data_IF_758623871147
#
_entry.id   IF_758623871147
#
_cell.length_a   1.000
_cell.length_b   1.000
_cell.length_c   1.000
_cell.angle_alpha   90.00
_cell.angle_beta   90.00
_cell.angle_gamma   90.00
#
_symmetry.space_group_name_H-M   'P 1'
#
loop_
_entity.id
_entity.type
_entity.pdbx_description
1 polymer ?
#
# COMPACT_ATOMS: atom_id res chain seq x y z
N UNK A 1 6.22 -38.88 -16.15
CA UNK A 1 4.91 -38.14 -16.88
C UNK A 1 4.49 -37.37 -15.61
N UNK A 2 4.41 -36.29 -15.68
CA UNK A 2 4.24 -34.60 -15.37
C UNK A 2 5.29 -33.59 -15.28
N UNK A 3 5.47 -32.74 -16.32
CA UNK A 3 6.79 -31.58 -16.78
C UNK A 3 5.81 -30.62 -17.52
N UNK A 4 4.66 -30.59 -17.15
CA UNK A 4 4.11 -29.76 -18.60
C UNK A 4 3.26 -28.69 -17.57
N UNK A 5 3.40 -28.57 -16.38
CA UNK A 5 2.52 -27.43 -15.65
C UNK A 5 3.39 -25.84 -15.23
N UNK A 6 4.68 -26.26 -15.21
CA UNK A 6 5.31 -24.89 -15.23
C UNK A 6 6.13 -24.04 -15.92
N UNK A 7 5.19 -24.47 -17.43
CA UNK A 7 5.11 -23.39 -17.92
C UNK A 7 3.96 -22.00 -18.44
N UNK A 8 3.34 -22.84 -17.79
CA UNK A 8 1.76 -22.69 -18.28
C UNK A 8 1.65 -20.85 -17.23
N UNK A 9 2.22 -20.46 -16.63
CA UNK A 9 1.87 -18.90 -15.72
C UNK A 9 3.07 -18.12 -16.07
N UNK A 10 4.16 -18.15 -16.51
CA UNK A 10 5.14 -17.10 -17.13
C UNK A 10 4.77 -17.07 -18.40
N UNK A 11 4.04 -18.02 -19.37
CA UNK A 11 3.64 -17.63 -20.45
C UNK A 11 2.55 -16.80 -20.60
N UNK A 12 1.56 -16.61 -19.71
CA UNK A 12 0.22 -16.36 -19.45
C UNK A 12 0.68 -14.49 -18.99
N UNK A 13 1.64 -14.17 -18.31
CA UNK A 13 2.30 -13.14 -18.04
C UNK A 13 2.98 -12.36 -19.12
N UNK A 14 3.67 -13.05 -20.19
CA UNK A 14 4.43 -12.57 -21.04
C UNK A 14 3.03 -12.23 -22.45
N UNK A 15 2.06 -13.33 -22.34
CA UNK A 15 1.14 -12.71 -23.33
C UNK A 15 0.22 -11.36 -23.22
N UNK A 16 -0.18 -11.33 -21.42
CA UNK A 16 -0.51 -9.99 -20.93
C UNK A 16 0.03 -8.57 -21.56
N UNK A 17 1.75 -8.63 -20.74
CA UNK A 17 2.55 -7.47 -21.19
C UNK A 17 2.82 -7.47 -22.96
N UNK A 18 2.46 -8.35 -23.85
CA UNK A 18 2.93 -8.22 -25.56
C UNK A 18 1.35 -7.43 -25.48
N UNK A 19 0.11 -7.96 -25.15
CA UNK A 19 -1.02 -6.93 -25.60
C UNK A 19 -1.40 -6.10 -25.28
N UNK A 20 -1.09 -5.47 -23.94
CA UNK A 20 -1.04 -4.26 -23.80
C UNK A 20 0.04 -3.21 -23.92
N UNK A 21 1.42 -3.57 -24.29
CA UNK A 21 2.21 -2.72 -24.48
C UNK A 21 2.87 -2.63 -26.00
N UNK A 22 2.78 -3.98 -26.98
CA UNK A 22 3.14 -4.00 -28.35
C UNK A 22 1.75 -4.31 -29.58
N UNK A 23 0.73 -4.03 -29.25
CA UNK A 23 -0.45 -4.09 -29.91
C UNK A 23 -0.63 -3.54 -31.21
N UNK A 24 -0.37 -4.08 -32.69
CA UNK A 24 -0.64 -3.31 -33.65
C UNK A 24 0.09 -1.86 -34.03
N UNK A 25 1.22 -1.93 -34.83
CA UNK A 25 1.76 -0.45 -35.78
C UNK A 25 1.02 -0.22 -37.14
N UNK A 26 0.00 -0.96 -36.85
CA UNK A 26 -0.63 -0.74 -38.38
C UNK A 26 -2.09 0.93 -38.73
N UNK A 27 -1.34 1.73 -38.82
CA UNK A 27 -1.94 3.02 -39.08
C UNK A 27 -0.65 3.97 -38.63
N UNK A 28 0.66 3.50 -39.37
CA UNK A 28 1.37 5.33 -39.77
C UNK A 28 1.03 5.53 -41.30
N UNK A 29 -0.05 6.50 -41.60
CA UNK A 29 0.12 6.72 -42.48
C UNK A 29 0.27 8.67 -41.92
N UNK A 30 1.76 9.45 -42.69
CA UNK A 30 1.60 10.46 -42.58
C UNK A 30 0.62 11.40 -42.72
N UNK A 31 0.11 12.53 -41.59
CA UNK A 31 -0.74 13.32 -41.83
C UNK A 31 -0.01 14.14 -42.74
N UNK A 32 -0.94 14.38 -43.96
CA UNK A 32 -0.40 15.72 -44.75
C UNK A 32 0.05 17.01 -44.00
N UNK A 33 1.10 17.70 -44.51
CA UNK A 33 1.73 18.36 -43.40
C UNK A 33 0.34 19.85 -43.60
N UNK A 34 0.55 20.96 -42.66
CA UNK A 34 -0.29 21.75 -42.21
C UNK A 34 0.63 23.14 -42.63
N UNK A 35 -0.06 24.02 -43.27
CA UNK A 35 0.57 25.28 -43.49
C UNK A 35 0.68 26.37 -42.52
N UNK A 36 1.83 26.97 -41.78
CA UNK A 36 2.15 27.63 -40.94
C UNK A 36 1.25 28.67 -40.57
N UNK A 37 0.10 28.53 -39.82
CA UNK A 37 -0.36 29.81 -39.37
C UNK A 37 0.17 30.32 -37.40
N UNK A 38 0.32 31.58 -37.16
CA UNK A 38 0.86 31.78 -35.76
C UNK A 38 0.47 31.87 -34.42
N UNK A 39 0.62 31.67 -33.18
CA UNK A 39 0.26 31.80 -32.52
C UNK A 39 -0.02 30.90 -31.19
N UNK A 40 0.54 30.43 -30.40
CA UNK A 40 0.52 29.46 -28.90
C UNK A 40 1.83 28.22 -28.98
N UNK A 41 2.23 28.20 -27.94
CA UNK A 41 4.10 27.60 -27.28
C UNK A 41 3.28 26.29 -27.45
N UNK A 42 4.76 25.17 -27.57
CA UNK A 42 4.68 23.83 -28.06
C UNK A 42 4.66 22.84 -26.66
N UNK A 43 4.40 23.05 -25.69
CA UNK A 43 3.97 22.29 -24.52
C UNK A 43 2.15 22.02 -24.50
N UNK A 44 1.16 21.32 -25.44
CA UNK A 44 0.03 21.48 -25.08
C UNK A 44 0.06 20.01 -24.40
N UNK A 45 -0.05 20.31 -23.25
CA UNK A 45 -0.35 18.85 -22.53
C UNK A 45 -1.86 18.55 -23.33
N UNK A 46 -2.09 17.28 -24.13
CA UNK A 46 -3.44 17.04 -24.27
C UNK A 46 -4.44 17.15 -24.25
N UNK A 47 -5.29 17.72 -22.90
CA UNK A 47 -6.21 17.89 -22.74
C UNK A 47 -6.95 19.57 -21.62
N UNK A 48 -7.75 20.19 -22.76
CA UNK A 48 -7.88 21.46 -22.75
C UNK A 48 -8.64 22.32 -21.38
N UNK A 49 -9.65 21.18 -20.47
CA UNK A 49 -10.27 21.09 -19.72
C UNK A 49 -10.24 19.72 -18.91
N UNK A 50 -10.66 20.23 -18.02
CA UNK A 50 -11.54 18.73 -17.30
C UNK A 50 -12.91 18.56 -17.46
N UNK A 51 -13.75 19.65 -18.00
CA UNK A 51 -14.93 19.22 -18.77
C UNK A 51 -14.81 18.66 -19.99
N UNK A 52 -13.84 18.59 -20.95
CA UNK A 52 -13.06 18.63 -21.79
C UNK A 52 -12.71 16.68 -21.91
N UNK A 53 -11.98 16.41 -20.73
CA UNK A 53 -11.84 15.30 -20.31
C UNK A 53 -12.73 14.43 -19.74
N UNK A 54 -13.75 15.01 -19.44
CA UNK A 54 -15.09 14.28 -18.72
C UNK A 54 -16.01 13.78 -19.50
N UNK A 55 -15.81 15.07 -20.82
CA UNK A 55 -16.52 14.61 -22.10
C UNK A 55 -16.13 13.18 -22.74
N UNK A 56 -14.90 13.14 -22.65
CA UNK A 56 -13.81 12.11 -23.36
C UNK A 56 -13.90 10.58 -22.48
N UNK A 57 -14.00 10.76 -21.80
CA UNK A 57 -13.69 9.32 -20.75
C UNK A 57 -15.02 9.41 -19.82
N UNK A 58 -16.09 9.63 -20.37
CA UNK A 58 -17.42 9.50 -19.74
C UNK A 58 -17.87 7.89 -19.48
N UNK A 59 -17.49 7.59 -20.12
CA UNK A 59 -17.76 5.70 -20.13
C UNK A 59 -16.97 5.33 -19.18
N UNK A 60 -15.74 5.75 -18.86
CA UNK A 60 -15.03 4.98 -17.45
C UNK A 60 -15.78 6.37 -16.21
N UNK A 61 -16.58 7.17 -16.16
CA UNK A 61 -17.05 7.78 -14.72
C UNK A 61 -17.13 6.80 -13.83
N UNK A 62 -17.01 6.90 -12.42
CA UNK A 62 -17.41 6.16 -11.31
C UNK A 62 -18.63 5.94 -11.08
N UNK A 63 -18.88 4.93 -10.99
CA UNK A 63 -20.74 5.20 -9.69
C UNK A 63 -20.06 6.15 -8.21
N UNK A 64 -21.07 6.97 -8.89
CA UNK A 64 -21.29 8.11 -7.47
C UNK A 64 -22.10 8.02 -6.41
N UNK A 65 -22.11 8.01 -5.38
CA UNK A 65 -22.71 7.58 -4.11
C UNK A 65 -23.06 8.16 -3.57
N UNK A 66 -24.98 8.35 -3.37
CA UNK A 66 -25.15 9.60 -2.52
C UNK A 66 -24.53 9.97 -1.06
N UNK A 67 -24.00 9.71 -0.57
CA UNK A 67 -23.15 9.77 0.59
C UNK A 67 -21.76 9.12 0.50
N UNK A 68 -20.66 9.56 1.50
CA UNK A 68 -19.59 9.47 1.45
C UNK A 68 -18.27 10.20 2.16
N UNK A 69 -18.19 10.42 2.83
CA UNK A 69 -17.32 11.24 2.91
C UNK A 69 -15.58 11.49 2.26
N UNK A 70 -14.92 12.45 2.51
CA UNK A 70 -13.47 12.54 1.77
C UNK A 70 -12.37 12.20 2.54
N UNK A 71 -12.57 10.78 3.72
CA UNK A 71 -11.48 10.47 4.24
C UNK A 71 -10.61 10.00 3.57
N UNK A 72 -8.94 9.60 3.92
CA UNK A 72 -8.12 8.73 3.52
C UNK A 72 -8.70 7.63 3.67
N UNK A 73 -9.45 7.16 5.20
CA UNK A 73 -9.34 5.62 5.45
C UNK A 73 -8.66 5.37 6.41
N UNK A 74 -8.27 3.97 6.73
CA UNK A 74 -8.06 3.29 7.69
C UNK A 74 -6.33 3.49 7.22
N UNK A 75 -5.57 3.22 8.21
CA UNK A 75 -3.99 3.64 7.62
C UNK A 75 -3.85 2.24 7.39
N UNK A 76 -4.17 0.89 7.79
CA UNK A 76 -3.08 -0.77 7.65
C UNK A 76 -4.40 -1.32 6.38
N UNK A 77 -5.74 -1.22 6.50
CA UNK A 77 -6.30 -1.76 5.70
C UNK A 77 -6.97 -1.20 4.43
N UNK A 78 -6.61 -1.14 3.28
CA UNK A 78 -6.69 -0.69 1.85
C UNK A 78 -8.26 -0.38 1.71
N UNK A 79 -8.29 -0.25 1.09
CA UNK A 79 -9.82 0.91 0.22
C UNK A 79 -10.49 0.03 -0.71
N UNK A 80 -11.33 -0.89 -0.81
CA UNK A 80 -11.72 -1.54 -2.15
C UNK A 80 -12.19 -0.89 -3.55
N UNK A 81 -11.98 0.67 -3.28
CA UNK A 81 -12.11 2.04 -4.42
C UNK A 81 -11.02 2.03 -5.34
N UNK A 82 -10.91 2.09 -6.35
CA UNK A 82 -9.52 2.22 -7.05
C UNK A 82 -10.37 4.31 -7.30
N UNK A 83 -9.28 5.13 -7.53
CA UNK A 83 -8.60 5.76 -8.02
C UNK A 83 -9.41 6.16 -9.14
N UNK A 84 -10.66 7.53 -9.45
CA UNK A 84 -11.21 7.57 -11.01
C UNK A 84 -9.74 8.08 -11.65
N UNK A 85 -9.89 7.66 -12.98
CA UNK A 85 -9.22 8.52 -14.06
C UNK A 85 -9.01 9.70 -13.98
N UNK A 86 -7.85 10.70 -14.35
CA UNK A 86 -6.78 11.91 -13.87
C UNK A 86 -7.29 11.99 -12.03
N UNK A 87 -7.36 10.99 -11.33
CA UNK A 87 -7.20 11.51 -9.90
C UNK A 87 -6.37 11.01 -9.12
N UNK A 88 -5.94 11.71 -8.43
CA UNK A 88 -3.92 11.06 -7.75
C UNK A 88 -4.39 11.43 -6.56
N UNK A 89 -3.83 10.92 -5.61
CA UNK A 89 -3.63 11.03 -4.18
C UNK A 89 -1.83 10.78 -3.76
N UNK A 90 -1.26 11.70 -3.09
CA UNK A 90 -0.06 11.55 -2.36
C UNK A 90 -0.26 11.49 -0.81
N UNK A 91 0.56 10.61 0.05
CA UNK A 91 0.03 10.20 1.43
C UNK A 91 1.35 9.51 1.85
N UNK A 92 1.93 10.71 2.39
CA UNK A 92 3.07 10.50 3.65
C UNK A 92 2.34 9.75 4.73
N UNK A 93 2.44 8.62 5.14
CA UNK A 93 1.63 8.32 6.12
C UNK A 93 3.17 7.76 6.73
N UNK A 94 2.96 7.96 8.44
CA UNK A 94 4.19 7.63 9.49
C UNK A 94 3.80 6.94 10.40
N UNK A 95 4.60 6.04 10.71
CA UNK A 95 4.21 5.10 12.11
C UNK A 95 5.28 4.69 12.13
N UNK A 96 5.87 4.83 13.53
CA UNK A 96 7.04 3.92 14.39
C UNK A 96 6.58 3.05 14.88
N UNK A 97 7.40 1.97 14.73
CA UNK A 97 7.38 0.51 16.37
C UNK A 97 8.27 0.86 16.97
N UNK A 98 7.57 1.20 18.57
CA UNK A 98 7.99 1.32 19.55
C UNK A 98 7.98 -0.07 20.28
N UNK A 99 9.18 -0.26 21.06
CA UNK A 99 9.64 -1.18 21.86
C UNK A 99 10.60 -0.89 22.75
N UNK A 100 11.02 -1.84 23.80
CA UNK A 100 12.18 -1.33 25.02
C UNK A 100 13.56 -1.11 23.64
N UNK A 101 14.29 -0.11 24.18
CA UNK A 101 15.60 0.70 23.34
C UNK A 101 15.14 0.80 21.89
N UNK A 102 14.18 0.42 21.26
CA UNK A 102 13.83 0.42 19.88
C UNK A 102 13.23 1.35 19.15
N UNK A 103 13.21 2.20 18.09
CA UNK A 103 12.53 3.21 17.45
C UNK A 103 12.35 2.58 16.05
N UNK A 104 11.36 2.13 15.02
CA UNK A 104 11.37 1.96 13.61
C UNK A 104 10.64 2.68 12.86
N UNK A 105 10.91 3.54 12.91
CA UNK A 105 9.85 4.99 12.17
C UNK A 105 10.25 4.61 10.64
N UNK A 106 8.99 4.02 10.28
CA UNK A 106 8.43 3.85 8.63
C UNK A 106 7.74 5.11 8.21
N UNK A 107 7.74 5.69 7.42
CA UNK A 107 7.39 7.08 6.46
C UNK A 107 6.77 6.71 4.88
N UNK A 108 6.11 6.06 4.38
CA UNK A 108 5.75 5.33 3.12
C UNK A 108 5.32 6.31 2.54
N UNK A 109 6.17 6.93 1.25
CA UNK A 109 5.19 7.97 0.69
C UNK A 109 4.76 7.27 -0.48
N UNK A 110 3.27 7.28 -0.24
CA UNK A 110 2.27 6.93 -1.53
C UNK A 110 1.84 7.24 -2.58
N UNK A 111 2.15 7.09 -3.73
CA UNK A 111 1.40 7.94 -5.18
C UNK A 111 0.41 7.10 -5.48
N UNK A 112 -0.75 6.81 -5.48
CA UNK A 112 -1.83 6.66 -5.96
C UNK A 112 -2.48 6.87 -7.46
N UNK A 113 -2.69 6.36 -8.78
CA UNK A 113 -3.40 7.23 -9.49
C UNK A 113 -4.23 6.09 -10.11
N UNK A 114 -5.29 6.69 -10.47
CA UNK A 114 -6.49 6.01 -11.37
C UNK A 114 -6.13 5.92 -12.78
N UNK A 115 -6.60 4.82 -13.27
CA UNK A 115 -5.60 4.54 -14.64
C UNK A 115 -6.84 4.13 -15.38
N UNK A 116 -8.56 4.36 -14.69
CA UNK A 116 -9.70 4.18 -15.57
C UNK A 116 -10.15 2.85 -15.59
N UNK A 117 -11.04 2.19 -15.97
CA UNK A 117 -11.36 0.83 -16.39
C UNK A 117 -11.38 -0.02 -14.69
N UNK A 118 -11.94 0.36 -14.03
CA UNK A 118 -11.81 0.32 -12.46
C UNK A 118 -10.30 -0.28 -12.08
N UNK A 119 -9.27 0.07 -12.57
CA UNK A 119 -7.98 0.03 -12.33
C UNK A 119 -7.44 1.46 -11.76
N UNK A 120 -6.25 1.00 -10.50
CA UNK A 120 -5.44 2.31 -9.91
C UNK A 120 -4.20 1.39 -9.89
N UNK A 121 -3.11 2.45 -9.68
CA UNK A 121 -1.43 2.17 -9.43
C UNK A 121 -1.19 2.79 -8.48
N UNK A 122 -0.64 1.95 -7.47
CA UNK A 122 -0.12 2.85 -6.47
C UNK A 122 1.42 2.41 -6.43
N UNK A 123 2.51 3.39 -6.29
CA UNK A 123 4.06 3.00 -5.92
C UNK A 123 3.90 4.06 -4.06
N UNK A 124 4.89 3.30 -3.36
CA UNK A 124 5.34 3.62 -2.12
C UNK A 124 6.88 3.51 -1.78
N UNK A 125 7.33 5.31 -1.57
CA UNK A 125 8.67 4.44 -1.23
C UNK A 125 8.86 4.88 0.18
N UNK A 126 9.44 3.50 0.97
CA UNK A 126 9.33 3.90 2.35
C UNK A 126 10.65 4.76 2.95
N UNK A 127 10.44 5.72 3.60
CA UNK A 127 11.47 6.75 4.26
C UNK A 127 11.64 6.15 5.13
N UNK A 128 13.10 5.11 5.58
CA UNK A 128 13.08 5.04 7.52
C UNK A 128 13.69 5.61 8.06
N UNK A 129 13.48 5.37 9.95
CA UNK A 129 14.50 5.75 10.51
C UNK A 129 14.87 4.82 11.87
N UNK A 130 15.62 3.93 11.76
CA UNK A 130 16.21 3.57 12.99
C UNK A 130 16.85 3.86 13.66
N UNK A 131 16.14 3.59 15.35
CA UNK A 131 16.75 4.11 16.58
C UNK A 131 17.07 2.77 16.83
N UNK A 132 18.23 2.58 17.83
CA UNK A 132 18.21 1.06 19.04
C UNK A 132 19.15 1.68 20.10
N UNK A 133 18.72 1.43 20.91
CA UNK A 133 19.70 1.62 22.38
C UNK A 133 19.72 1.08 23.54
N UNK A 134 19.46 1.44 24.41
CA UNK A 134 19.72 0.40 25.89
C UNK A 134 18.13 -0.27 25.72
N UNK A 135 17.46 -1.44 26.32
CA UNK A 135 18.48 -2.23 26.60
C UNK A 135 18.70 -3.32 25.50
N UNK A 136 18.68 -3.35 24.28
CA UNK A 136 19.39 -3.76 22.87
C UNK A 136 20.32 -3.36 22.75
N UNK A 137 21.08 -2.76 23.42
CA UNK A 137 23.01 -1.83 23.43
C UNK A 137 23.48 -1.72 24.59
N UNK A 138 24.87 -1.87 24.78
CA UNK A 138 25.39 -1.65 25.84
C UNK A 138 24.79 -0.33 26.56
N UNK A 139 24.96 0.17 27.96
CA UNK A 139 24.50 1.02 28.47
C UNK A 139 25.83 2.51 27.95
N UNK A 140 24.86 3.56 27.50
CA UNK A 140 25.56 4.37 26.94
C UNK A 140 25.68 4.48 25.44
N UNK A 141 25.87 3.52 24.47
CA UNK A 141 25.44 3.47 23.30
C UNK A 141 24.34 3.19 22.68
N UNK A 142 24.09 4.00 21.51
CA UNK A 142 22.98 3.97 21.04
C UNK A 142 23.21 4.10 19.15
N UNK A 143 22.54 3.38 18.07
CA UNK A 143 22.66 3.41 16.71
C UNK A 143 21.66 3.78 16.31
N UNK A 144 21.82 4.74 15.45
CA UNK A 144 20.69 5.79 14.50
C UNK A 144 20.45 5.22 12.82
N UNK A 145 20.34 5.08 11.50
CA UNK A 145 20.05 4.94 10.50
C UNK A 145 19.18 5.75 9.96
N UNK A 146 18.96 6.32 9.05
CA UNK A 146 18.07 6.99 8.11
C UNK A 146 18.27 6.34 6.43
N UNK A 147 17.28 6.22 5.65
CA UNK A 147 17.64 5.50 4.32
C UNK A 147 16.13 5.14 3.90
N UNK A 148 15.95 5.05 2.46
CA UNK A 148 14.73 4.46 2.19
C UNK A 148 14.77 2.71 2.24
N UNK A 149 13.60 2.18 2.33
CA UNK A 149 13.56 0.63 2.65
C UNK A 149 12.83 0.25 1.26
N UNK A 150 12.19 -1.06 1.35
CA UNK A 150 11.77 -1.77 0.30
C UNK A 150 11.10 -1.07 -0.90
N UNK A 151 10.91 -0.61 -1.41
CA UNK A 151 9.73 -0.05 -2.95
C UNK A 151 8.56 -1.16 -3.44
N UNK A 152 7.63 -0.27 -2.75
CA UNK A 152 6.28 -1.23 -3.21
C UNK A 152 5.37 -0.58 -4.26
N UNK A 153 5.04 -1.44 -5.06
CA UNK A 153 3.86 -0.91 -6.51
C UNK A 153 2.57 -2.26 -6.18
N UNK A 154 1.89 -1.63 -6.04
CA UNK A 154 0.12 -1.64 -5.96
C UNK A 154 -0.63 -1.88 -7.05
N UNK A 155 -1.19 -2.93 -7.73
CA UNK A 155 -2.19 -2.70 -8.69
C UNK A 155 -3.70 -3.37 -8.37
N UNK A 156 -4.21 -2.64 -7.35
CA UNK A 156 -6.02 -2.51 -7.36
C UNK A 156 -6.80 -2.35 -8.71
N UNK A 157 -7.49 -3.33 -8.69
CA UNK A 157 -8.52 -3.87 -9.25
C UNK A 157 -10.15 -3.90 -9.26
N UNK A 158 -11.03 -2.95 -9.18
CA UNK A 158 -12.37 -3.27 -8.33
C UNK A 158 -13.08 -4.21 -9.34
N UNK A 159 -13.99 -4.87 -8.46
CA UNK A 159 -14.50 -5.87 -9.38
C UNK A 159 -16.26 -5.91 -8.93
N UNK A 160 -16.37 -4.80 -8.22
CA UNK A 160 -17.63 -4.23 -8.15
C UNK A 160 -17.90 -2.78 -6.99
N UNK A 161 -18.73 -2.57 -7.29
CA UNK A 161 -18.90 -0.97 -6.79
C UNK A 161 -20.06 -0.89 -5.76
N UNK A 162 -20.24 -0.07 -4.54
CA UNK A 162 -21.14 -0.45 -3.22
C UNK A 162 -22.49 -0.12 -4.35
N UNK A 163 -23.79 -0.57 -3.87
CA UNK A 163 -24.68 -0.87 -4.76
C UNK A 163 -25.66 0.47 -3.59
N UNK A 164 -25.77 0.40 -2.48
CA UNK A 164 -26.58 1.35 -1.64
C UNK A 164 -25.89 1.48 -0.30
N UNK A 165 -25.73 2.32 -0.05
CA UNK A 165 -25.49 3.08 1.54
C UNK A 165 -26.24 3.34 2.49
N UNK A 166 -27.48 3.20 2.08
CA UNK A 166 -28.52 2.84 3.22
C UNK A 166 -29.49 1.07 3.30
N UNK A 167 -28.45 0.32 2.43
CA UNK A 167 -28.96 -1.09 2.83
C UNK A 167 -28.06 -1.61 2.88
N UNK A 168 -27.71 -1.75 4.44
CA UNK A 168 -26.82 -2.91 4.85
C UNK A 168 -26.55 -4.33 3.73
N UNK A 169 -27.42 -4.66 3.87
CA UNK A 169 -26.90 -6.03 2.69
C UNK A 169 -26.79 -5.83 0.69
N UNK A 170 -27.04 -4.99 0.60
CA UNK A 170 -26.47 -4.33 -0.87
C UNK A 170 -25.05 -4.51 -0.93
N UNK A 171 -24.64 -5.07 -2.22
CA UNK A 171 -23.49 -5.47 -2.67
C UNK A 171 -22.60 -4.54 -2.16
N UNK A 172 -21.28 -4.81 -1.39
CA UNK A 172 -20.58 -4.09 -1.24
C UNK A 172 -19.24 -3.60 -2.78
N UNK A 173 -18.76 -2.70 -2.42
CA UNK A 173 -17.42 -3.22 -2.70
C UNK A 173 -16.47 -4.04 -2.82
N UNK A 174 -16.03 -4.54 -3.55
CA UNK A 174 -14.79 -5.78 -3.64
C UNK A 174 -14.13 -5.22 -4.41
N UNK A 175 -11.97 -5.01 -4.40
CA UNK A 175 -11.71 -5.25 -4.96
C UNK A 175 -10.43 -6.26 -4.80
N UNK A 176 -9.30 -6.42 -5.53
CA UNK A 176 -8.51 -7.05 -5.53
C UNK A 176 -7.26 -6.41 -5.57
N UNK A 177 -6.03 -6.59 -4.85
CA UNK A 177 -4.88 -5.93 -4.94
C UNK A 177 -3.61 -6.89 -4.89
N UNK A 178 -2.54 -6.31 -5.91
CA UNK A 178 -2.04 -7.37 -6.57
C UNK A 178 -0.46 -6.17 -5.74
N UNK A 179 0.69 -6.68 -4.97
CA UNK A 179 1.42 -6.29 -4.22
C UNK A 179 3.26 -6.77 -4.59
N UNK A 180 3.53 -5.95 -5.02
CA UNK A 180 4.95 -6.26 -5.06
C UNK A 180 6.03 -5.29 -4.57
N UNK A 181 6.94 -6.14 -3.57
CA UNK A 181 8.15 -5.37 -2.77
C UNK A 181 9.58 -5.87 -3.55
N UNK A 182 10.39 -4.80 -3.85
CA UNK A 182 11.35 -4.68 -4.45
C UNK A 182 12.46 -4.39 -2.93
N UNK A 183 13.26 -5.29 -2.86
CA UNK A 183 14.22 -5.43 -1.65
C UNK A 183 15.25 -4.35 -2.11
N UNK A 184 15.17 -2.47 -2.59
CA UNK A 184 15.33 -1.70 -2.45
C UNK A 184 16.42 -1.59 -1.01
N UNK A 185 16.05 -1.66 0.43
CA UNK A 185 16.63 -1.15 1.05
C UNK A 185 18.03 -1.96 1.77
N UNK A 186 18.62 -1.30 2.67
CA UNK A 186 19.59 -2.31 2.91
C UNK A 186 19.58 -3.71 3.98
N UNK A 187 20.33 -4.25 3.22
CA UNK A 187 19.66 -5.57 4.36
C UNK A 187 21.21 -6.57 4.20
N UNK A 188 21.82 -5.99 3.80
CA UNK A 188 23.52 -6.93 3.51
C UNK A 188 24.53 -5.58 4.04
N UNK A 189 25.79 -6.37 4.09
CA UNK A 189 26.71 -5.80 4.51
C UNK A 189 27.05 -5.06 6.36
N UNK A 190 25.39 -5.05 7.19
CA UNK A 190 25.33 -4.30 8.27
C UNK A 190 26.48 -4.39 8.97
N UNK A 191 26.62 -3.16 9.56
CA UNK A 191 27.54 -2.73 10.88
C UNK A 191 27.29 -3.73 12.43
N UNK A 192 28.18 -4.96 12.83
CA UNK A 192 27.31 -5.02 14.05
C UNK A 192 27.50 -4.63 14.83
N UNK A 193 27.88 -2.86 14.87
CA UNK A 193 28.03 -2.11 16.23
C UNK A 193 26.60 -1.33 15.89
N UNK A 194 26.23 -1.35 14.70
CA UNK A 194 25.02 -0.73 14.72
C UNK A 194 23.50 -1.43 14.93
N UNK A 195 23.65 -2.46 15.53
CA UNK A 195 22.69 -3.38 15.68
C UNK A 195 21.48 -3.70 15.44
N UNK A 196 21.45 -3.73 13.91
CA UNK A 196 20.48 -3.95 13.39
C UNK A 196 20.18 -2.25 12.54
N UNK A 197 20.34 -1.53 13.47
CA UNK A 197 19.47 -0.02 13.16
C UNK A 197 19.67 0.07 11.92
N UNK A 198 20.90 -0.24 10.85
CA UNK A 198 21.00 -0.01 9.34
C UNK A 198 20.44 -1.07 8.41
N UNK A 199 19.73 -2.12 8.88
CA UNK A 199 18.95 -2.54 8.01
C UNK A 199 17.50 -1.77 7.84
N UNK A 200 17.04 -1.47 6.66
CA UNK A 200 16.50 -0.54 5.85
C UNK A 200 15.56 -1.52 5.02
N UNK A 201 15.73 -2.87 5.22
CA UNK A 201 15.02 -3.94 4.35
C UNK A 201 14.82 -5.71 4.54
N UNK A 202 13.99 -6.42 4.43
CA UNK A 202 13.97 -7.77 4.26
C UNK A 202 14.70 -8.40 3.67
N UNK A 203 15.27 -7.58 2.29
CA UNK A 203 16.24 -8.18 1.44
C UNK A 203 15.48 -9.34 0.50
N UNK A 204 14.31 -9.05 0.27
CA UNK A 204 13.36 -10.52 -0.40
C UNK A 204 12.73 -9.86 -1.35
N UNK A 205 12.17 -10.42 -2.58
CA UNK A 205 11.04 -9.87 -3.18
C UNK A 205 9.53 -10.72 -3.03
N UNK A 206 8.95 -9.53 -2.59
CA UNK A 206 7.29 -10.31 -1.92
C UNK A 206 6.60 -9.81 -3.10
N UNK A 207 5.79 -10.93 -3.12
CA UNK A 207 4.41 -11.07 -3.67
C UNK A 207 3.08 -11.38 -3.13
N UNK A 208 2.35 -10.16 -3.12
CA UNK A 208 0.94 -10.20 -2.19
C UNK A 208 0.29 -10.43 -3.32
N UNK A 209 -1.37 -10.95 -2.86
CA UNK A 209 -2.07 -11.10 -3.31
C UNK A 209 -3.60 -10.93 -2.31
N UNK A 210 -4.31 -9.81 -2.40
CA UNK A 210 -5.02 -9.25 -1.29
C UNK A 210 -6.54 -8.97 -1.92
N UNK A 211 -7.75 -9.12 -1.16
CA UNK A 211 -9.21 -9.21 -0.97
C UNK A 211 -9.20 -8.11 -0.53
N UNK A 212 -9.68 -7.46 -0.97
CA UNK A 212 -10.52 -6.08 -0.18
C UNK A 212 -11.97 -5.62 -0.11
N UNK A 213 -12.77 -5.34 0.53
CA UNK A 213 -14.09 -4.81 0.43
C UNK A 213 -14.34 -4.03 1.57
N UNK A 214 -15.28 -2.75 0.94
CA UNK A 214 -15.52 -1.91 1.62
C UNK A 214 -17.42 -1.99 1.49
N UNK A 215 -18.14 -1.43 2.58
CA UNK A 215 -19.51 -1.38 2.50
C UNK A 215 -19.73 -0.18 3.24
N UNK A 216 -20.82 0.71 2.56
CA UNK A 216 -20.87 2.03 3.69
C UNK A 216 -22.58 1.29 3.97
N UNK A 217 -22.48 2.09 5.41
CA UNK A 217 -24.36 2.09 5.89
C UNK A 217 -24.07 2.84 6.93
N UNK A 218 -24.51 4.01 6.71
CA UNK A 218 -24.29 5.43 7.14
C UNK A 218 -24.87 5.15 8.41
N UNK A 219 -24.38 6.04 9.32
CA UNK A 219 -23.41 7.23 9.00
C UNK A 219 -22.10 6.26 9.34
N UNK A 220 -21.95 4.67 9.34
CA UNK A 220 -20.94 4.00 9.20
C UNK A 220 -19.94 3.65 7.60
N UNK A 221 -18.98 3.02 7.96
CA UNK A 221 -18.39 2.48 7.03
C UNK A 221 -17.33 0.82 7.35
N UNK A 222 -17.26 0.15 6.83
CA UNK A 222 -17.09 -0.93 7.16
C UNK A 222 -15.92 -1.34 5.88
N UNK A 223 -14.76 -2.09 6.84
CA UNK A 223 -13.12 -2.04 5.49
C UNK A 223 -12.73 -3.34 5.94
N UNK A 224 -12.13 -4.38 5.25
CA UNK A 224 -11.35 -5.80 5.34
C UNK A 224 -10.92 -5.86 4.40
N UNK A 225 -9.29 -6.32 4.81
CA UNK A 225 -8.53 -6.70 3.68
C UNK A 225 -8.36 -8.29 4.37
N UNK A 226 -7.92 -9.02 3.41
CA UNK A 226 -7.09 -10.04 3.85
C UNK A 226 -6.25 -10.85 2.51
N UNK A 227 -5.30 -11.08 3.10
CA UNK A 227 -3.97 -11.90 1.50
C UNK A 227 -3.17 -12.71 2.27
N UNK A 228 -2.46 -12.92 1.10
CA UNK A 228 -1.55 -13.90 1.29
C UNK A 228 0.02 -12.92 1.02
N UNK A 229 0.95 -13.14 1.57
CA UNK A 229 2.72 -12.86 0.78
C UNK A 229 3.48 -14.00 0.61
N UNK A 230 3.68 -14.02 -0.47
CA UNK A 230 5.15 -14.55 -0.67
C UNK A 230 6.39 -14.15 -0.52
N UNK A 231 7.27 -14.11 0.06
CA UNK A 231 8.62 -13.97 -0.16
C UNK A 231 9.52 -14.80 -0.52
N UNK A 232 10.60 -14.49 -1.87
CA UNK A 232 10.69 -14.86 -2.08
C UNK A 232 12.44 -15.33 -1.92
N UNK A 233 12.82 -16.37 -1.41
CA UNK A 233 14.46 -16.48 -1.07
C UNK A 233 15.34 -15.90 -1.60
N UNK A 234 16.36 -15.28 -0.14
CA UNK A 234 17.31 -14.81 -0.59
C UNK A 234 18.45 -14.57 0.49
N UNK A 235 19.83 -14.27 0.30
CA UNK A 235 21.21 -14.84 0.90
C UNK A 235 20.98 -13.18 2.06
N UNK A 236 21.02 -13.21 3.22
CA UNK A 236 21.06 -11.99 3.74
C UNK A 236 22.80 -12.44 4.85
N UNK A 237 22.98 -11.16 5.32
CA UNK A 237 24.51 -11.01 6.11
C UNK A 237 24.51 -11.37 7.90
N UNK A 238 25.55 -11.34 8.04
CA UNK A 238 25.41 -11.16 9.67
C UNK A 238 24.73 -9.80 10.46
N UNK A 239 24.49 -10.13 11.53
CA UNK A 239 23.63 -9.03 12.19
C UNK A 239 21.72 -8.63 11.88
N UNK A 240 21.93 -9.22 10.41
CA UNK A 240 20.20 -9.70 10.30
C UNK A 240 18.89 -9.86 10.85
N UNK A 241 17.98 -8.81 10.90
CA UNK A 241 17.11 -9.06 11.72
C UNK A 241 15.94 -9.89 10.79
N UNK A 242 15.51 -10.88 11.32
CA UNK A 242 14.08 -11.64 10.67
C UNK A 242 12.88 -10.79 11.15
N UNK A 243 11.91 -10.62 10.32
CA UNK A 243 10.39 -10.47 10.53
C UNK A 243 9.71 -10.16 11.58
N UNK A 244 10.39 -11.20 12.68
CA UNK A 244 10.20 -11.06 13.89
C UNK A 244 10.18 -10.50 15.10
N UNK A 245 11.49 -9.91 14.64
CA UNK A 245 11.58 -8.64 15.30
C UNK A 245 12.92 -9.24 16.60
N UNK A 246 13.08 -10.45 16.44
CA UNK A 246 13.63 -10.58 17.96
C UNK A 246 15.09 -11.44 17.70
N UNK A 247 15.01 -11.99 16.23
CA UNK A 247 15.60 -12.63 16.11
C UNK A 247 16.97 -12.62 14.98
N UNK A 248 17.89 -11.99 15.48
CA UNK A 248 19.24 -11.63 14.26
C UNK A 248 20.00 -13.27 14.01
N UNK A 249 20.50 -13.09 12.45
CA UNK A 249 21.14 -13.97 12.01
C UNK A 249 22.72 -13.57 12.04
N UNK A 250 23.13 -15.10 12.74
CA UNK A 250 25.09 -15.03 13.14
C UNK A 250 25.76 -15.55 12.07
N UNK A 251 25.05 -15.91 10.42
CA UNK A 251 26.05 -16.66 9.94
C UNK A 251 26.22 -15.75 8.45
N UNK A 252 27.32 -15.65 7.84
CA UNK A 252 27.77 -15.06 6.96
C UNK A 252 26.57 -15.81 6.04
N UNK A 253 26.26 -14.84 5.04
CA UNK A 253 25.67 -15.42 3.82
C UNK A 253 24.44 -16.78 4.35
N UNK A 254 23.80 -16.06 5.08
CA UNK A 254 22.94 -17.08 5.38
C UNK A 254 21.59 -16.94 4.43
N UNK A 255 21.40 -18.49 3.50
CA UNK A 255 20.27 -18.61 2.77
C UNK A 255 18.75 -18.60 3.49
N UNK A 256 18.30 -17.51 3.24
CA UNK A 256 17.28 -17.43 4.20
C UNK A 256 15.79 -17.87 3.20
N UNK A 257 14.57 -18.37 3.62
CA UNK A 257 13.52 -18.94 3.14
C UNK A 257 12.73 -18.65 4.41
N UNK A 258 11.56 -17.52 3.95
CA UNK A 258 10.10 -16.65 5.14
C UNK A 258 9.53 -17.72 4.50
N UNK A 259 8.62 -17.65 5.74
CA UNK A 259 7.65 -18.33 5.80
C UNK A 259 6.36 -17.64 4.64
N UNK A 260 5.53 -17.75 4.43
CA UNK A 260 4.00 -17.15 3.88
C UNK A 260 3.73 -16.54 4.55
N UNK A 261 2.79 -15.31 4.28
CA UNK A 261 3.00 -14.44 5.43
C UNK A 261 1.23 -14.13 5.04
N UNK A 262 0.56 -14.15 6.01
CA UNK A 262 -1.03 -14.16 6.06
C UNK A 262 -1.32 -12.85 6.98
N UNK A 263 -1.93 -12.00 6.00
CA UNK A 263 -2.46 -10.32 6.20
C UNK A 263 -3.91 -10.38 6.56
N UNK A 264 -3.77 -9.48 7.58
CA UNK A 264 -5.20 -9.24 7.64
C UNK A 264 -5.76 -8.28 8.40
N UNK A 265 -7.02 -7.27 7.78
CA UNK A 265 -6.65 -6.16 8.63
C UNK A 265 -8.52 -5.81 8.33
N UNK A 266 -9.31 -4.77 8.79
CA UNK A 266 -10.02 -4.19 9.04
C UNK A 266 -10.60 -3.11 9.59
N UNK A 267 -11.76 -2.24 9.29
CA UNK A 267 -12.17 -0.88 10.00
C UNK A 267 -13.32 -0.92 10.24
N UNK A 268 -13.83 -0.22 11.43
CA UNK A 268 -15.51 0.05 11.65
C UNK A 268 -14.68 2.03 11.63
N UNK A 269 -15.61 2.82 10.76
CA UNK A 269 -16.00 4.22 10.73
C UNK A 269 -17.05 4.80 10.86
N UNK A 270 -16.88 5.64 11.95
CA UNK A 270 -18.39 6.04 11.97
C UNK A 270 -17.88 8.41 11.40
N UNK A 271 -18.68 8.35 10.50
CA UNK A 271 -18.50 9.27 9.76
C UNK A 271 -19.53 10.66 10.73
N UNK A 272 -18.91 11.53 11.02
CA UNK A 272 -19.17 12.89 12.10
C UNK A 272 -19.56 13.81 11.39
N UNK A 273 -18.92 13.99 10.45
CA UNK A 273 -19.22 15.34 9.31
C UNK A 273 -18.42 14.89 8.48
N UNK A 274 -19.37 15.21 6.88
CA UNK A 274 -19.08 14.83 5.58
C UNK A 274 -18.68 15.74 4.89
N UNK A 275 -18.70 17.02 5.39
CA UNK A 275 -18.05 18.44 4.91
C UNK A 275 -16.59 18.14 5.32
N UNK A 276 -16.60 18.14 6.27
CA UNK A 276 -14.82 18.17 7.00
C UNK A 276 -14.56 16.69 6.71
N UNK A 277 -15.05 15.86 6.43
CA UNK A 277 -14.45 14.50 6.58
C UNK A 277 -14.11 13.67 7.76
N UNK A 278 -14.93 14.70 8.62
CA UNK A 278 -14.73 14.06 9.91
C UNK A 278 -14.94 12.75 11.09
N UNK A 279 -14.50 12.08 11.45
CA UNK A 279 -14.52 11.30 11.88
C UNK A 279 -14.05 10.31 13.05
N UNK A 280 -13.96 9.12 13.42
CA UNK A 280 -13.19 8.14 14.10
C UNK A 280 -13.47 6.81 13.36
N UNK A 281 -12.19 6.18 13.45
CA UNK A 281 -12.45 4.89 13.22
C UNK A 281 -11.62 3.63 14.45
N UNK A 282 -12.00 2.44 14.32
CA UNK A 282 -11.69 1.74 14.95
C UNK A 282 -10.83 0.56 13.55
N UNK A 283 -9.85 0.35 13.66
CA UNK A 283 -9.08 -0.70 13.23
C UNK A 283 -8.57 -1.59 13.84
N UNK A 284 -8.25 -2.59 13.33
CA UNK A 284 -7.79 -3.80 13.64
C UNK A 284 -6.55 -4.39 12.40
N UNK A 285 -5.37 -4.98 12.96
CA UNK A 285 -4.19 -5.08 11.83
C UNK A 285 -3.77 -6.56 13.03
N UNK A 286 -3.09 -7.47 11.68
CA UNK A 286 -2.47 -8.13 12.09
C UNK A 286 -1.92 -9.22 10.93
N UNK A 287 -0.74 -9.72 11.39
CA UNK A 287 0.18 -10.71 10.64
C UNK A 287 0.12 -11.86 11.00
N UNK A 288 0.78 -12.95 9.89
CA UNK A 288 1.69 -14.36 10.87
C UNK A 288 2.37 -15.04 9.45
N UNK A 289 3.04 -15.26 10.13
CA UNK A 289 4.35 -16.19 8.97
C UNK A 289 4.48 -17.31 9.63
N UNK A 290 3.98 -18.17 9.02
CA UNK A 290 3.89 -19.78 9.11
C UNK A 290 5.65 -20.31 9.41
N UNK A 291 5.68 -21.59 9.22
CA UNK A 291 6.94 -22.19 9.09
C UNK A 291 7.05 -23.07 7.71
N UNK A 292 6.53 -22.44 6.83
CA UNK A 292 6.40 -23.35 5.48
C UNK A 292 5.84 -21.89 4.75
N UNK A 293 6.73 -22.02 3.48
CA UNK A 293 6.65 -21.60 2.25
C UNK A 293 5.81 -22.45 1.27
N UNK A 294 4.60 -21.50 0.33
CA UNK A 294 4.01 -22.06 -0.57
C UNK A 294 4.99 -22.50 -1.87
N UNK A 295 5.67 -22.07 -1.89
CA UNK A 295 6.50 -22.36 -2.88
C UNK A 295 8.08 -22.85 -2.95
N UNK A 296 8.99 -22.09 -2.11
CA UNK A 296 9.95 -22.54 -1.60
C UNK A 296 10.35 -23.82 -0.41
N UNK A 297 8.86 -24.32 0.56
CA UNK A 297 9.23 -25.65 0.92
C UNK A 297 9.39 -24.90 2.34
N UNK A 298 10.02 -25.47 3.78
CA UNK A 298 10.30 -25.56 4.77
C UNK A 298 10.76 -23.90 5.12
N UNK A 299 10.51 -23.29 5.45
CA UNK A 299 11.16 -22.09 6.25
C UNK A 299 12.21 -22.19 7.31
N UNK A 300 12.87 -21.26 7.09
CA UNK A 300 14.14 -21.73 8.49
C UNK A 300 14.35 -19.92 8.91
N UNK A 301 13.60 -18.91 8.60
CA UNK A 301 13.35 -17.92 9.48
C UNK A 301 11.88 -18.50 10.69
N UNK A 302 12.10 -17.62 11.46
CA UNK A 302 10.87 -17.69 13.08
C UNK A 302 10.01 -17.33 12.10
N UNK A 303 8.29 -18.32 12.48
CA UNK A 303 7.51 -18.00 12.69
C UNK A 303 7.19 -17.12 13.79
N UNK A 304 6.09 -15.69 13.27
CA UNK A 304 5.69 -15.43 14.36
C UNK A 304 3.92 -14.96 13.75
N UNK A 305 3.38 -14.18 15.15
CA UNK A 305 2.10 -13.47 14.80
C UNK A 305 1.61 -12.94 15.98
N UNK A 306 0.96 -11.40 15.15
CA UNK A 306 0.65 -10.36 15.84
C UNK A 306 -0.74 -10.13 15.65
N UNK A 307 -1.54 -9.44 16.60
CA UNK A 307 -3.27 -8.78 16.04
C UNK A 307 -2.80 -7.34 17.53
N UNK A 308 -3.08 -6.20 16.65
CA UNK A 308 -3.14 -4.41 16.89
C UNK A 308 -4.82 -4.50 17.20
N UNK A 309 -5.14 -3.27 17.96
CA UNK A 309 -5.94 -2.28 17.60
C UNK A 309 -5.58 -0.95 17.70
N UNK A 310 -5.99 -0.04 16.50
CA UNK A 310 -5.76 1.15 16.29
C UNK A 310 -7.21 1.81 16.35
N UNK A 311 -7.24 2.78 17.47
CA UNK A 311 -8.05 4.03 17.66
C UNK A 311 -7.23 4.90 16.96
N UNK A 312 -8.44 5.50 16.12
CA UNK A 312 -7.74 6.45 14.78
C UNK A 312 -8.89 7.79 14.93
N UNK A 313 -8.53 8.97 14.69
CA UNK A 313 -9.07 10.15 14.24
C UNK A 313 -9.14 10.44 12.78
N UNK A 314 -9.88 11.38 11.81
CA UNK A 314 -9.78 11.68 10.62
C UNK A 314 -9.97 13.25 10.75
N UNK A 315 -9.92 14.23 9.81
CA UNK A 315 -10.47 15.57 9.46
C UNK A 315 -9.75 15.95 8.52
N UNK A 316 -10.55 16.55 7.81
CA UNK A 316 -10.24 17.15 6.09
C UNK A 316 -10.54 18.05 5.84
N UNK A 317 -9.31 18.97 5.48
CA UNK A 317 -8.84 20.42 5.39
C UNK A 317 -7.94 21.03 5.26
N UNK A 318 -7.62 21.87 3.89
CA UNK A 318 -8.50 22.30 3.52
C UNK A 318 -9.31 21.02 2.66
N UNK A 319 -10.82 21.30 1.74
CA UNK A 319 -11.34 21.08 1.17
C UNK A 319 -11.74 21.88 0.22
N UNK A 320 -11.32 21.53 -1.15
CA UNK A 320 -11.81 22.10 -2.29
C UNK A 320 -12.06 21.09 -3.42
N UNK A 321 -13.40 21.35 -4.63
CA UNK A 321 -13.65 20.57 -5.54
C UNK A 321 -12.63 20.14 -6.15
N UNK A 322 -11.42 20.82 -6.47
CA UNK A 322 -9.67 20.31 -7.12
C UNK A 322 -9.06 19.55 -6.17
N UNK A 323 -8.60 19.78 -5.02
CA UNK A 323 -8.18 19.33 -3.83
C UNK A 323 -8.84 19.49 -2.42
N UNK A 324 -8.06 18.12 -2.14
CA UNK A 324 -8.37 18.18 -0.28
C UNK A 324 -7.13 17.77 0.72
N UNK A 325 -6.88 18.11 1.35
CA UNK A 325 -6.23 17.76 2.24
C UNK A 325 -6.67 16.69 3.67
N UNK A 326 -6.42 15.11 3.58
CA UNK A 326 -7.24 14.52 5.03
C UNK A 326 -6.00 14.44 5.68
N UNK A 327 -6.14 14.45 7.36
CA UNK A 327 -5.22 14.75 8.31
C UNK A 327 -5.54 13.42 9.04
N UNK A 328 -5.02 12.59 9.49
CA UNK A 328 -5.46 10.87 10.19
C UNK A 328 -4.20 10.71 11.65
N UNK A 329 -4.82 10.59 12.49
CA UNK A 329 -3.62 10.75 13.55
C UNK A 329 -4.80 9.39 14.62
N UNK A 330 -3.58 8.10 14.66
CA UNK A 330 -4.23 7.21 15.88
C UNK A 330 -2.66 6.49 16.42
N UNK A 331 -2.95 5.40 17.21
CA UNK A 331 -1.88 4.54 18.19
C UNK A 331 -2.56 3.45 17.67
N UNK A 332 -1.67 2.21 16.98
CA UNK A 332 -1.69 0.86 17.20
C UNK A 332 -1.24 0.16 18.47
N UNK A 333 -2.09 -0.74 19.31
CA UNK A 333 -1.68 -1.35 20.47
C UNK A 333 -2.12 -2.42 20.17
N UNK A 334 -0.72 -3.15 21.12
CA UNK A 334 -0.96 -4.95 21.01
C UNK A 334 -1.95 -5.32 21.75
N UNK A 335 -2.83 -6.27 21.19
CA UNK A 335 -3.77 -7.09 21.75
C UNK A 335 -3.30 -8.94 21.53
N UNK A 336 -2.61 -9.01 20.71
CA UNK A 336 -1.89 -10.42 20.85
C UNK A 336 -0.38 -10.16 19.81
N UNK A 337 0.60 -10.93 20.37
CA UNK A 337 1.58 -11.34 19.92
C UNK A 337 2.43 -12.92 19.98
N UNK A 338 2.78 -13.24 19.32
CA UNK A 338 3.69 -14.66 19.50
C UNK A 338 4.86 -14.53 18.69
N UNK A 339 5.98 -14.90 19.53
CA UNK A 339 7.48 -14.28 18.79
C UNK A 339 7.32 -13.30 18.00
N UNK A 340 6.83 -12.10 18.70
CA UNK A 340 7.14 -10.47 18.48
C UNK A 340 7.44 -9.78 19.51
N UNK A 341 7.62 -8.61 19.21
CA UNK A 341 8.28 -7.94 20.32
C UNK A 341 6.71 -7.53 20.99
N UNK A 342 6.79 -6.52 21.87
CA UNK A 342 5.65 -5.68 22.72
C UNK A 342 5.79 -4.69 22.28
N UNK A 343 5.11 -4.29 21.39
CA UNK A 343 4.95 -3.30 20.10
C UNK A 343 3.75 -2.23 20.44
N UNK A 344 4.16 -0.90 20.50
CA UNK A 344 3.28 0.81 20.38
C UNK A 344 3.48 1.35 19.58
N UNK A 345 2.49 1.51 18.88
CA UNK A 345 3.04 1.81 17.01
C UNK A 345 2.39 3.61 16.83
N UNK A 346 2.34 4.76 16.96
CA UNK A 346 1.62 6.03 16.98
C UNK A 346 2.02 5.98 15.61
N UNK A 347 0.71 6.79 15.00
CA UNK A 347 0.77 7.05 13.67
C UNK A 347 -0.12 8.13 12.70
N UNK A 348 0.61 8.71 11.81
CA UNK A 348 -0.20 9.86 11.12
C UNK A 348 -0.26 9.78 9.53
N UNK A 349 -0.85 10.50 9.54
CA UNK A 349 -0.94 10.99 7.54
C UNK A 349 -1.62 12.10 7.06
N UNK A 350 -1.11 12.64 5.78
CA UNK A 350 -1.65 13.89 5.10
C UNK A 350 -1.47 13.25 3.74
N UNK A 351 -2.97 12.91 3.67
CA UNK A 351 -3.33 12.77 2.32
C UNK A 351 -3.91 13.73 1.75
N UNK A 352 -2.80 14.22 0.67
CA UNK A 352 -2.95 15.38 -0.01
C UNK A 352 -4.20 14.85 -1.93
N UNK A 353 -4.86 15.25 -1.81
CA UNK A 353 -5.80 14.27 -2.81
C UNK A 353 -5.98 15.47 -4.26
N UNK A 354 -6.23 15.10 -5.29
CA UNK A 354 -5.79 15.74 -6.64
C UNK A 354 -7.35 15.35 -7.48
N UNK A 355 -8.18 16.11 -7.19
CA UNK A 355 -10.10 15.80 -8.05
C UNK A 355 -9.43 15.53 -9.20
N UNK A 356 -9.71 14.60 -9.94
CA UNK A 356 -9.44 14.59 -11.69
C UNK A 356 -11.06 14.67 -12.10
N UNK A 357 -11.31 15.16 -12.99
CA UNK A 357 -12.88 14.99 -13.79
C UNK A 357 -14.12 15.06 -13.68
N UNK A 358 -13.57 13.84 -12.42
CA UNK A 358 -15.31 12.60 -12.35
C UNK A 358 -15.05 13.44 -10.93
N UNK A 359 -14.46 13.90 -10.13
CA UNK A 359 -14.12 14.38 -8.61
C UNK A 359 -13.97 12.98 -7.87
N UNK A 360 -13.75 13.29 -6.43
CA UNK A 360 -13.85 12.39 -5.51
C UNK A 360 -15.58 11.21 -5.63
N UNK A 361 -15.05 9.91 -4.96
CA UNK A 361 -15.75 9.13 -4.33
C UNK A 361 -17.01 9.13 -3.45
N UNK A 362 -18.02 10.79 -3.28
CA UNK A 362 -18.71 11.24 -2.26
C UNK A 362 -19.25 12.45 -2.66
N UNK A 363 -20.35 12.68 -2.40
CA UNK A 363 -20.48 14.07 -2.85
C UNK A 363 -19.35 15.49 -2.18
#
# INVERSE_FOLDING_TARGET
MKRSCRLFLCFCFLVLFRQVFLGDTSCLADPPAMPPDASGSPFAFPFSSDADMAGDFKALAPPLLPWGPNTSGPFFTGTAEVEPIGSWYLEPFAYDFMSPGVSNLSMPMRLAVGLGHNLELDTYLPLEQNWVGPPQTPAGHSASYFGVGNTHFEVKWQLTSDGDVYLPLAMPAIALSFDFWVPSGQYQNLNPQDFSADQLGNGTFNEGVFVLVRKHVKPFMFYLQVGDIVENPSTVGVGYEFNNSISLNQTPNFHMVDGNLLYYAGAFEHVLNTEWGAGYLLEFYGESQSGQNLFFGAANAPPFSFLWLAPEVEVTWPHDKAFSVTWGAGVALPVYQSDYPVTVTPMGTVTFYFNGPFGYRGM
#
